data_IF_618117191778
#
_entry.id   IF_618117191778
#
_cell.length_a   1.000
_cell.length_b   1.000
_cell.length_c   1.000
_cell.angle_alpha   90.00
_cell.angle_beta   90.00
_cell.angle_gamma   90.00
#
_symmetry.space_group_name_H-M   'P 1'
#
loop_
_entity.id
_entity.type
_entity.pdbx_description
1 polymer ?
#
# COMPACT_ATOMS: atom_id res chain seq x y z
N UNK A 1 24.46 -16.80 -0.97
CA UNK A 1 23.56 -16.97 -2.19
C UNK A 1 22.98 -15.45 -2.33
N UNK A 2 23.79 -15.02 -3.52
CA UNK A 2 23.24 -13.18 -4.14
C UNK A 2 21.75 -12.93 -3.81
N UNK A 3 22.17 -11.76 -2.75
CA UNK A 3 20.50 -10.71 -2.50
C UNK A 3 19.37 -10.54 -3.37
N UNK A 4 19.94 -10.61 -4.94
CA UNK A 4 18.88 -10.78 -5.60
C UNK A 4 18.01 -11.88 -6.09
N UNK A 5 18.79 -12.93 -5.45
CA UNK A 5 17.34 -14.40 -5.68
C UNK A 5 16.90 -14.39 -4.41
N UNK A 6 17.18 -13.96 -2.85
CA UNK A 6 16.07 -13.82 -2.06
C UNK A 6 15.13 -12.76 -2.52
N UNK A 7 15.56 -12.18 -2.92
CA UNK A 7 14.08 -10.82 -3.94
C UNK A 7 13.64 -11.31 -4.62
N UNK A 8 13.52 -12.33 -5.56
CA UNK A 8 13.45 -12.95 -6.61
C UNK A 8 12.66 -13.87 -6.14
N UNK A 9 12.73 -14.56 -4.79
CA UNK A 9 11.84 -16.04 -4.15
C UNK A 9 10.26 -15.14 -3.46
N UNK A 10 11.27 -13.80 -3.04
CA UNK A 10 9.78 -13.06 -2.35
C UNK A 10 9.23 -12.28 -3.14
N UNK A 11 9.43 -12.23 -4.58
CA UNK A 11 8.36 -11.29 -4.93
C UNK A 11 7.54 -12.40 -5.94
N UNK A 12 7.76 -13.59 -6.03
CA UNK A 12 7.56 -14.64 -6.59
C UNK A 12 6.50 -15.53 -5.64
N UNK A 13 6.47 -15.09 -4.05
CA UNK A 13 5.53 -15.43 -3.14
C UNK A 13 4.91 -14.52 -3.32
N UNK A 14 4.46 -13.06 -3.52
CA UNK A 14 3.90 -11.74 -3.23
C UNK A 14 3.14 -12.04 -4.75
N UNK A 15 3.75 -12.29 -5.52
CA UNK A 15 2.77 -12.49 -7.10
C UNK A 15 2.00 -13.51 -7.28
N UNK A 16 2.12 -14.54 -6.49
CA UNK A 16 1.22 -15.76 -6.56
C UNK A 16 0.36 -15.71 -5.48
N UNK A 17 0.61 -15.05 -4.67
CA UNK A 17 -0.59 -14.79 -3.27
C UNK A 17 -1.18 -13.59 -4.23
N UNK A 18 -1.19 -12.53 -4.65
CA UNK A 18 -2.04 -11.87 -5.39
C UNK A 18 -2.44 -12.16 -6.42
N UNK A 19 -2.21 -12.86 -7.30
CA UNK A 19 -2.78 -13.30 -8.47
C UNK A 19 -3.76 -14.33 -8.63
N UNK A 20 -3.94 -14.98 -7.18
CA UNK A 20 -4.47 -16.20 -7.12
C UNK A 20 -5.42 -15.80 -5.49
N UNK A 21 -6.07 -14.39 -5.14
CA UNK A 21 -6.01 -14.11 -3.87
C UNK A 21 -8.11 -14.92 -3.46
N UNK A 22 -8.48 -15.63 -4.29
CA UNK A 22 -9.55 -16.22 -4.23
C UNK A 22 -9.40 -17.73 -4.38
N UNK A 23 -8.23 -18.35 -3.46
CA UNK A 23 -7.57 -19.43 -3.32
C UNK A 23 -7.92 -19.35 -1.73
N UNK A 24 -8.01 -20.59 -1.26
CA UNK A 24 -7.58 -20.50 0.65
C UNK A 24 -6.51 -20.35 0.94
N UNK A 25 -6.20 -20.35 1.87
CA UNK A 25 -4.67 -19.82 2.35
C UNK A 25 -3.80 -21.48 2.69
N UNK A 26 -4.19 -22.63 2.38
CA UNK A 26 -4.26 -23.69 2.51
C UNK A 26 -3.65 -23.75 1.20
N UNK A 27 -3.93 -23.68 0.19
CA UNK A 27 -3.86 -24.00 -1.42
C UNK A 27 -3.02 -23.16 -2.02
N UNK A 28 -3.15 -21.83 -1.27
CA UNK A 28 -2.21 -21.02 -1.85
C UNK A 28 -0.81 -21.02 -1.45
N UNK A 29 -0.92 -21.44 -0.24
CA UNK A 29 0.56 -21.74 0.88
C UNK A 29 1.34 -23.29 -0.04
N UNK A 30 0.25 -24.16 -0.46
CA UNK A 30 0.87 -25.19 -1.01
C UNK A 30 1.25 -25.16 -2.49
N UNK A 31 0.62 -23.54 -3.26
CA UNK A 31 1.42 -23.23 -4.37
C UNK A 31 2.30 -22.41 -4.20
N UNK A 32 2.71 -21.67 -3.34
CA UNK A 32 3.48 -21.13 -3.21
C UNK A 32 4.49 -21.84 -2.77
N UNK A 33 5.06 -22.86 -1.70
CA UNK A 33 5.27 -23.71 -1.57
C UNK A 33 6.11 -24.78 -2.94
N UNK A 34 5.29 -25.06 -3.76
CA UNK A 34 5.94 -25.62 -4.90
C UNK A 34 6.56 -25.36 -5.69
N UNK A 35 5.87 -23.64 -5.90
CA UNK A 35 6.30 -22.36 -7.11
C UNK A 35 7.82 -22.53 -6.58
N UNK A 36 8.22 -22.42 -4.79
CA UNK A 36 9.63 -22.16 -4.56
C UNK A 36 10.64 -22.63 -4.38
N UNK A 37 10.06 -24.41 -4.20
CA UNK A 37 10.66 -25.01 -4.07
C UNK A 37 11.48 -25.19 -5.29
N UNK A 38 10.59 -25.70 -6.87
CA UNK A 38 11.00 -25.34 -7.87
C UNK A 38 12.20 -24.26 -7.96
N UNK A 39 12.42 -23.42 -7.58
CA UNK A 39 13.50 -22.51 -7.85
C UNK A 39 14.73 -22.54 -7.03
N UNK A 40 14.51 -23.36 -5.87
CA UNK A 40 14.99 -24.13 -4.67
C UNK A 40 16.16 -25.18 -5.81
N UNK A 41 15.50 -25.84 -6.42
CA UNK A 41 15.51 -26.95 -6.87
C UNK A 41 16.77 -27.20 -8.30
N UNK A 42 16.37 -25.53 -9.03
CA UNK A 42 17.31 -24.81 -9.98
C UNK A 42 18.59 -24.26 -9.51
N UNK A 43 18.86 -23.93 -8.03
CA UNK A 43 20.48 -23.68 -7.36
C UNK A 43 21.29 -25.02 -7.21
N UNK A 44 20.34 -26.17 -6.76
CA UNK A 44 21.00 -27.48 -6.56
C UNK A 44 21.70 -28.37 -7.42
N UNK A 45 21.35 -28.08 -8.77
CA UNK A 45 21.72 -28.99 -9.73
C UNK A 45 22.93 -28.43 -10.59
N UNK A 46 23.89 -29.22 -10.30
CA UNK A 46 25.65 -28.93 -10.95
C UNK A 46 25.44 -28.89 -11.83
N UNK A 47 25.67 -27.23 -13.08
CA UNK A 47 26.04 -27.10 -14.21
C UNK A 47 25.91 -27.86 -15.78
N UNK A 48 25.11 -27.33 -15.78
CA UNK A 48 25.37 -26.78 -18.00
C UNK A 48 25.18 -25.44 -18.12
N UNK A 49 26.52 -25.28 -18.90
CA UNK A 49 26.78 -24.00 -19.24
C UNK A 49 25.82 -23.73 -20.58
N UNK A 50 25.46 -22.72 -20.22
CA UNK A 50 24.88 -21.85 -21.64
C UNK A 50 24.70 -20.09 -21.93
N UNK A 51 25.86 -19.70 -22.57
CA UNK A 51 25.76 -18.46 -22.87
C UNK A 51 25.86 -17.56 -22.17
N UNK A 52 26.96 -16.76 -21.36
CA UNK A 52 27.61 -15.22 -21.41
C UNK A 52 26.51 -14.56 -22.34
N UNK A 53 25.60 -13.54 -22.54
CA UNK A 53 25.62 -12.47 -23.05
C UNK A 53 24.40 -11.51 -23.08
N UNK A 54 24.44 -10.49 -22.26
CA UNK A 54 23.25 -9.61 -22.01
C UNK A 54 22.56 -9.47 -20.69
N UNK A 55 23.08 -10.30 -19.75
CA UNK A 55 22.36 -10.41 -18.22
C UNK A 55 22.40 -9.04 -17.28
N UNK A 56 23.37 -8.10 -17.49
CA UNK A 56 23.31 -6.83 -16.76
C UNK A 56 22.34 -5.80 -17.67
N UNK A 57 22.53 -5.64 -18.80
CA UNK A 57 21.84 -4.55 -19.16
C UNK A 57 19.88 -4.91 -18.71
N UNK A 58 19.78 -6.07 -18.79
CA UNK A 58 18.51 -7.23 -18.91
C UNK A 58 18.28 -6.74 -17.90
N UNK A 59 19.09 -7.31 -16.32
CA UNK A 59 18.91 -6.68 -15.41
C UNK A 59 18.59 -5.47 -15.04
N UNK A 60 19.04 -4.44 -15.17
CA UNK A 60 18.98 -3.13 -14.72
C UNK A 60 18.12 -2.37 -15.32
N UNK A 61 17.54 -2.61 -16.48
CA UNK A 61 16.23 -2.65 -17.52
C UNK A 61 15.00 -3.21 -16.32
N UNK A 62 15.35 -4.18 -16.10
CA UNK A 62 13.98 -5.11 -15.06
C UNK A 62 14.17 -4.41 -13.93
N UNK A 63 15.12 -4.05 -13.38
CA UNK A 63 14.89 -3.34 -12.20
C UNK A 63 14.94 -2.09 -12.02
N UNK A 64 15.03 -1.14 -13.52
CA UNK A 64 14.35 0.17 -13.63
C UNK A 64 12.63 0.08 -14.34
N UNK A 65 12.18 -1.23 -14.55
CA UNK A 65 10.84 -1.93 -14.54
C UNK A 65 10.57 -2.27 -13.69
N UNK A 66 10.71 -2.58 -12.63
CA UNK A 66 10.25 -3.18 -11.18
C UNK A 66 9.94 -2.00 -10.47
N UNK A 67 10.91 -0.97 -10.28
CA UNK A 67 10.69 0.44 -10.02
C UNK A 67 9.50 1.00 -10.66
N UNK A 68 9.59 0.81 -11.51
CA UNK A 68 8.57 1.54 -12.08
C UNK A 68 7.21 0.96 -12.19
N UNK A 69 6.84 -0.26 -11.88
CA UNK A 69 5.73 -1.53 -11.81
C UNK A 69 5.43 -0.87 -9.94
N UNK A 70 6.15 -0.53 -9.54
CA UNK A 70 5.87 -0.75 -7.73
C UNK A 70 5.55 1.05 -7.68
N UNK A 71 6.36 2.01 -8.33
CA UNK A 71 5.38 3.40 -8.17
C UNK A 71 3.80 3.27 -9.01
N UNK A 72 4.07 2.43 -10.16
CA UNK A 72 2.46 2.17 -10.80
C UNK A 72 1.40 1.86 -9.98
N UNK A 73 1.68 1.00 -9.16
CA UNK A 73 1.30 0.19 -8.06
C UNK A 73 0.64 1.48 -6.69
N UNK A 74 1.68 1.61 -6.55
CA UNK A 74 1.62 3.11 -5.85
C UNK A 74 0.97 4.28 -6.42
N UNK A 75 0.70 4.32 -7.72
CA UNK A 75 -0.23 4.53 -8.95
C UNK A 75 -1.93 4.72 -8.14
N UNK A 76 -2.58 3.68 -8.00
CA UNK A 76 -3.92 3.65 -7.57
C UNK A 76 -4.56 4.14 -6.55
N UNK A 77 -3.91 4.20 -5.62
CA UNK A 77 -4.72 5.00 -4.22
C UNK A 77 -3.76 6.27 -4.24
N UNK A 78 -3.33 7.35 -5.20
CA UNK A 78 -2.75 8.46 -4.67
C UNK A 78 -3.40 9.39 -3.60
N UNK A 79 -4.03 9.81 -3.70
CA UNK A 79 -5.32 10.61 -3.15
C UNK A 79 -5.59 10.11 -2.02
N UNK A 80 -5.44 9.32 -1.77
CA UNK A 80 -5.42 8.11 -0.57
C UNK A 80 -3.90 8.75 0.50
N UNK A 81 -3.04 7.98 -0.12
CA UNK A 81 -2.17 8.13 0.18
C UNK A 81 -1.66 9.97 0.48
N UNK A 82 -1.98 11.03 -0.28
CA UNK A 82 -2.04 11.84 0.13
C UNK A 82 -2.24 12.28 1.20
N UNK A 83 -3.60 12.01 1.53
CA UNK A 83 -4.29 12.66 2.68
C UNK A 83 -4.00 11.66 3.73
N UNK A 84 -3.59 10.38 3.68
CA UNK A 84 -3.09 9.81 5.16
C UNK A 84 -1.81 9.97 5.38
N UNK A 85 -1.03 10.77 4.70
CA UNK A 85 0.23 11.25 4.53
C UNK A 85 -0.04 12.29 5.47
N UNK A 86 -0.86 13.13 5.63
CA UNK A 86 -1.11 14.03 6.79
C UNK A 86 -1.11 13.73 8.08
N UNK A 87 -1.96 12.62 8.56
CA UNK A 87 -2.22 12.24 9.45
C UNK A 87 -1.33 10.90 9.82
N UNK A 88 -0.03 10.93 9.06
CA UNK A 88 0.69 9.60 9.57
C UNK A 88 1.00 9.20 10.94
N UNK A 89 1.37 10.56 11.38
CA UNK A 89 1.72 10.45 12.97
C UNK A 89 0.79 9.75 14.01
N UNK A 90 -0.68 10.20 13.72
CA UNK A 90 -1.93 9.69 14.38
C UNK A 90 -2.49 8.58 14.06
N UNK A 91 -2.40 7.54 12.93
CA UNK A 91 -2.45 6.61 12.91
C UNK A 91 -1.51 5.49 12.61
N UNK A 92 -0.64 5.75 13.24
CA UNK A 92 0.91 5.27 13.17
C UNK A 92 1.03 4.92 14.64
N UNK A 93 0.28 5.33 15.74
CA UNK A 93 0.26 5.24 16.99
C UNK A 93 0.18 3.71 17.33
N UNK A 94 1.14 3.52 18.59
CA UNK A 94 0.49 2.61 19.44
C UNK A 94 -0.97 1.89 19.75
N UNK A 95 -1.02 1.17 19.66
CA UNK A 95 -2.53 0.44 19.64
C UNK A 95 -3.13 0.24 18.23
N UNK A 96 -2.71 1.18 17.43
CA UNK A 96 -3.53 0.96 15.79
C UNK A 96 -2.71 -0.02 14.97
N UNK A 97 -3.13 -0.93 14.42
CA UNK A 97 -2.83 -2.16 13.50
C UNK A 97 -2.55 -1.39 12.03
N UNK A 98 -1.07 -1.82 11.67
CA UNK A 98 -0.87 -0.84 10.61
C UNK A 98 -1.71 -1.75 9.23
N UNK A 99 -2.71 -2.83 9.77
CA UNK A 99 -3.36 -3.19 8.22
C UNK A 99 -4.85 -2.23 8.19
N UNK A 100 -5.08 -1.38 9.14
CA UNK A 100 -5.67 -0.03 9.18
C UNK A 100 -5.51 0.95 8.20
N UNK A 101 -4.65 1.28 8.02
CA UNK A 101 -3.90 2.22 7.29
C UNK A 101 -4.35 2.06 6.14
N UNK A 102 -4.28 1.12 4.94
CA UNK A 102 -5.21 1.55 3.79
C UNK A 102 -6.40 1.62 3.61
N UNK A 103 -7.22 1.16 5.10
CA UNK A 103 -9.17 1.43 4.90
C UNK A 103 -8.86 2.80 5.42
N UNK A 104 -8.41 3.73 6.01
CA UNK A 104 -8.49 5.24 5.84
C UNK A 104 -7.81 6.03 4.44
N UNK A 105 -7.10 5.76 3.96
CA UNK A 105 -6.80 5.94 2.35
C UNK A 105 -7.88 5.62 1.05
N UNK A 106 -8.52 4.23 1.78
CA UNK A 106 -9.60 4.12 0.99
C UNK A 106 -10.69 4.75 1.10
N UNK A 107 -10.96 5.28 2.41
CA UNK A 107 -12.13 5.92 2.68
C UNK A 107 -12.47 7.27 2.13
N UNK A 108 -11.28 7.58 1.30
CA UNK A 108 -11.09 9.46 0.80
C UNK A 108 -11.98 9.32 -0.50
N UNK A 109 -12.17 7.82 -1.26
CA UNK A 109 -12.21 7.89 -3.09
C UNK A 109 -14.37 7.72 -2.42
N UNK A 110 -14.41 6.72 -1.68
CA UNK A 110 -15.87 6.75 -0.79
C UNK A 110 -16.91 8.12 -0.42
N UNK A 111 -15.73 8.69 -0.08
CA UNK A 111 -16.34 10.12 0.56
C UNK A 111 -16.24 11.35 -0.09
N UNK A 112 -15.31 11.14 -0.71
CA UNK A 112 -15.17 12.65 -1.62
C UNK A 112 -16.12 12.35 -3.35
N UNK A 113 -16.28 11.24 -3.83
CA UNK A 113 -16.91 10.81 -4.93
C UNK A 113 -15.93 11.09 -5.99
N UNK A 114 -16.50 9.96 -7.29
CA UNK A 114 -15.91 9.82 -8.12
C UNK A 114 -14.94 11.19 -9.31
N UNK A 115 -15.44 12.18 -8.95
CA UNK A 115 -15.61 13.42 -10.38
C UNK A 115 -14.46 14.31 -9.17
N UNK A 116 -14.19 14.55 -8.00
CA UNK A 116 -13.30 14.91 -7.49
C UNK A 116 -12.29 13.98 -7.20
N UNK A 117 -12.01 12.93 -6.92
CA UNK A 117 -11.28 12.31 -6.83
C UNK A 117 -10.16 12.08 -7.94
N UNK A 118 -11.16 12.15 -9.57
CA UNK A 118 -10.40 12.17 -10.65
C UNK A 118 -10.14 13.13 -10.84
N UNK A 119 -10.36 14.47 -10.66
CA UNK A 119 -9.88 16.09 -11.03
C UNK A 119 -8.73 16.02 -9.90
N UNK A 120 -8.53 15.66 -8.48
CA UNK A 120 -7.15 15.49 -7.21
C UNK A 120 -6.51 14.14 -8.07
N UNK A 121 -6.61 13.35 -8.83
CA UNK A 121 -6.00 12.49 -9.24
C UNK A 121 -4.94 12.66 -10.21
N UNK A 122 -5.54 13.67 -11.28
CA UNK A 122 -4.87 14.39 -12.43
C UNK A 122 -3.86 15.34 -11.91
N UNK A 123 -4.44 15.97 -10.61
CA UNK A 123 -3.52 17.11 -10.47
C UNK A 123 -1.86 16.83 -9.31
N UNK A 124 -2.27 15.03 -9.06
CA UNK A 124 -1.22 14.31 -8.69
C UNK A 124 -0.02 13.72 -9.39
N UNK A 125 -1.13 13.15 -10.58
CA UNK A 125 -0.63 12.83 -11.73
C UNK A 125 0.83 13.98 -12.35
N UNK A 126 -0.04 14.80 -12.96
CA UNK A 126 1.19 16.33 -13.11
C UNK A 126 2.14 16.22 -12.30
N UNK A 127 1.90 16.58 -11.49
CA UNK A 127 3.13 16.60 -9.89
C UNK A 127 4.10 15.23 -10.04
N UNK A 128 3.41 14.54 -10.42
CA UNK A 128 4.35 13.09 -10.13
C UNK A 128 4.92 13.33 -11.55
N UNK A 129 4.71 13.20 -12.82
CA UNK A 129 5.40 14.00 -14.06
C UNK A 129 6.58 14.87 -13.97
N UNK A 130 6.29 15.78 -13.27
CA UNK A 130 7.18 16.69 -13.42
C UNK A 130 8.41 16.74 -11.87
N UNK A 131 8.12 16.03 -11.19
CA UNK A 131 9.16 15.15 -10.39
C UNK A 131 9.66 14.47 -10.86
N UNK A 132 9.13 13.44 -11.72
CA UNK A 132 9.88 12.36 -12.28
C UNK A 132 11.33 13.11 -12.90
N UNK A 133 10.89 14.10 -13.90
CA UNK A 133 11.44 14.52 -14.32
C UNK A 133 12.77 15.15 -13.73
N UNK A 134 12.75 15.54 -12.61
CA UNK A 134 13.35 16.34 -11.48
C UNK A 134 14.46 15.33 -10.38
N UNK A 135 13.99 13.88 -11.01
CA UNK A 135 14.58 12.64 -10.04
C UNK A 135 14.67 12.82 -8.54
N UNK A 136 12.97 13.52 -8.56
CA UNK A 136 12.22 13.13 -6.89
C UNK A 136 12.01 12.25 -6.31
N UNK A 137 12.22 11.46 -5.15
CA UNK A 137 11.10 10.71 -4.84
C UNK A 137 9.89 10.76 -4.28
N UNK A 138 8.97 9.42 -4.32
CA UNK A 138 7.39 9.52 -3.87
C UNK A 138 7.59 10.44 -2.57
N UNK A 139 8.09 9.69 -1.22
CA UNK A 139 8.54 10.51 -0.23
C UNK A 139 9.15 12.15 -0.34
N UNK A 140 9.59 12.56 -0.74
CA UNK A 140 9.90 14.03 -0.98
C UNK A 140 9.01 14.51 -2.01
N UNK A 141 7.83 14.14 -2.51
CA UNK A 141 6.77 14.18 -3.08
C UNK A 141 5.92 14.82 -2.19
N UNK A 142 5.75 14.27 -1.32
CA UNK A 142 4.52 14.64 -0.34
C UNK A 142 4.87 15.02 0.53
N UNK A 143 5.98 14.88 0.98
CA UNK A 143 6.98 16.25 1.76
C UNK A 143 6.64 17.73 1.14
N UNK A 144 6.71 17.73 -0.35
CA UNK A 144 6.84 19.20 -0.74
C UNK A 144 5.85 19.86 -0.73
N UNK A 145 5.96 21.29 -0.78
CA UNK A 145 4.81 22.12 -0.93
C UNK A 145 3.39 21.76 -1.99
N UNK A 146 3.54 21.50 -3.15
CA UNK A 146 2.99 21.15 -4.09
C UNK A 146 2.36 20.02 -3.08
N UNK A 147 2.82 19.11 -2.60
CA UNK A 147 2.18 17.79 -2.27
C UNK A 147 0.84 18.10 -0.88
N UNK A 148 1.87 19.27 0.02
CA UNK A 148 0.75 19.17 1.10
C UNK A 148 -0.18 20.13 0.51
N UNK A 149 -0.09 21.12 -0.27
CA UNK A 149 -1.26 21.90 -1.16
C UNK A 149 -2.62 20.88 -1.50
N UNK A 150 -2.17 19.83 -2.40
CA UNK A 150 -2.94 18.71 -2.57
C UNK A 150 -3.91 18.25 -1.59
N UNK A 151 -2.54 17.68 -0.47
CA UNK A 151 -3.26 17.09 0.77
C UNK A 151 -4.58 17.87 1.26
N UNK A 152 -3.69 18.92 1.16
CA UNK A 152 -4.85 20.58 2.44
C UNK A 152 -5.98 20.11 1.34
N UNK A 153 -6.16 20.57 -0.14
CA UNK A 153 -7.35 20.25 -0.93
C UNK A 153 -8.30 18.94 -0.59
N UNK A 154 -7.49 17.84 -0.86
CA UNK A 154 -8.29 16.30 -0.51
C UNK A 154 -9.15 16.57 1.27
N UNK A 155 -7.95 17.11 2.17
CA UNK A 155 -9.01 17.70 3.50
C UNK A 155 -10.18 18.22 3.41
N UNK A 156 -9.73 19.58 3.14
CA UNK A 156 -11.38 20.10 2.99
C UNK A 156 -12.15 19.77 2.02
N UNK A 157 -12.14 18.74 0.92
CA UNK A 157 -13.06 17.89 0.48
C UNK A 157 -13.79 16.95 0.76
N UNK A 158 -12.41 16.25 1.55
CA UNK A 158 -13.40 15.32 2.76
C UNK A 158 -14.20 15.59 3.62
N UNK A 159 -13.74 16.72 4.55
CA UNK A 159 -14.55 17.43 5.76
C UNK A 159 -16.01 18.42 5.21
N UNK A 160 -15.76 18.23 4.04
CA UNK A 160 -16.88 18.88 3.48
C UNK A 160 -18.02 18.08 3.23
N UNK A 161 -17.74 16.57 2.44
CA UNK A 161 -18.57 15.79 1.66
C UNK A 161 -18.76 14.79 3.19
N UNK A 162 -18.42 15.08 4.14
CA UNK A 162 -18.00 13.57 5.23
C UNK A 162 -19.26 13.99 5.58
N UNK A 163 -20.69 12.78 5.88
CA UNK A 163 -21.59 12.94 6.57
C UNK A 163 -21.58 11.37 7.27
N UNK A 164 -22.80 11.31 8.18
CA UNK A 164 -22.84 10.19 9.04
C UNK A 164 -22.84 8.83 8.72
N UNK A 165 -23.23 8.96 7.73
CA UNK A 165 -23.27 7.74 6.91
C UNK A 165 -21.46 7.09 6.63
N UNK A 166 -20.98 7.68 5.84
CA UNK A 166 -19.57 7.82 5.39
C UNK A 166 -18.92 7.28 6.84
N UNK A 167 -19.01 7.55 8.16
CA UNK A 167 -18.24 7.60 8.88
C UNK A 167 -18.45 6.21 9.57
N UNK A 168 -20.11 6.04 9.80
CA UNK A 168 -20.49 4.31 9.82
C UNK A 168 -19.81 3.19 9.31
N UNK A 169 -19.55 3.53 7.18
CA UNK A 169 -18.89 3.16 6.86
C UNK A 169 -17.54 2.59 6.89
N UNK A 170 -17.05 4.27 7.38
CA UNK A 170 -15.65 4.06 7.84
C UNK A 170 -15.23 2.73 8.87
N UNK A 171 -15.73 2.74 10.18
CA UNK A 171 -16.19 2.26 11.32
C UNK A 171 -16.43 1.22 10.95
N UNK A 172 -17.28 0.59 9.88
CA UNK A 172 -17.74 -1.19 9.46
C UNK A 172 -16.42 -1.54 8.54
N UNK A 173 -15.91 -0.71 8.11
CA UNK A 173 -14.71 -1.25 7.47
C UNK A 173 -13.15 -1.53 8.11
N UNK A 174 -13.18 -0.51 9.29
CA UNK A 174 -12.12 -0.68 10.26
C UNK A 174 -12.68 -2.14 10.80
N UNK A 175 -13.26 -2.56 11.14
CA UNK A 175 -14.04 -3.53 12.05
C UNK A 175 -13.76 -5.11 11.41
N UNK A 176 -14.08 -4.67 9.97
CA UNK A 176 -14.30 -5.95 8.70
C UNK A 176 -12.55 -6.18 8.62
N UNK A 177 -11.92 -5.42 8.54
CA UNK A 177 -10.14 -5.64 8.33
C UNK A 177 -9.50 -6.09 9.46
N UNK A 178 -10.34 -5.32 10.56
CA UNK A 178 -9.29 -6.26 11.60
C UNK A 178 -10.11 -7.49 12.60
N UNK A 179 -11.26 -8.10 12.02
CA UNK A 179 -11.72 -9.82 12.04
C UNK A 179 -10.97 -10.20 11.07
N UNK A 180 -10.86 -9.92 9.52
CA UNK A 180 -10.16 -10.57 8.66
C UNK A 180 -8.54 -10.50 8.88
N UNK A 181 -7.87 -9.80 9.83
CA UNK A 181 -6.36 -9.74 10.10
C UNK A 181 -5.68 -10.22 11.48
N UNK A 182 -7.19 -10.31 12.83
CA UNK A 182 -6.74 -11.22 13.91
C UNK A 182 -5.74 -11.98 13.85
N UNK A 183 -5.46 -12.70 13.38
CA UNK A 183 -4.31 -14.17 13.63
C UNK A 183 -2.81 -13.27 13.02
N UNK A 184 -2.99 -12.55 12.09
CA UNK A 184 -1.54 -11.66 11.53
C UNK A 184 -1.51 -10.51 12.45
N UNK A 185 -2.36 -9.93 13.64
CA UNK A 185 -1.67 -8.83 13.98
C UNK A 185 -0.47 -9.47 15.29
N UNK A 186 0.65 -9.23 15.24
CA UNK A 186 1.44 -9.49 16.64
C UNK A 186 1.15 -8.40 17.19
N UNK A 187 0.08 -8.81 18.26
CA UNK A 187 0.05 -8.08 19.58
C UNK A 187 -0.09 -8.94 20.84
N UNK A 188 0.84 -9.08 21.38
CA UNK A 188 0.76 -10.27 22.31
C UNK A 188 -0.25 -10.29 23.53
N UNK A 189 -1.38 -9.55 22.99
CA UNK A 189 -2.50 -9.06 23.82
C UNK A 189 -3.83 -9.66 23.33
N UNK A 190 -4.77 -10.03 23.50
CA UNK A 190 -6.07 -9.95 23.60
C UNK A 190 -6.70 -8.32 22.96
N UNK A 191 -7.03 -8.71 21.50
CA UNK A 191 -7.29 -7.94 20.59
C UNK A 191 -8.79 -7.17 21.00
N UNK A 192 -9.20 -6.35 21.63
CA UNK A 192 -10.39 -5.62 21.52
C UNK A 192 -10.60 -5.18 20.73
N UNK A 193 -11.35 -5.52 19.56
CA UNK A 193 -11.94 -5.29 18.17
C UNK A 193 -12.41 -3.61 18.40
N UNK A 194 -13.53 -4.20 19.21
CA UNK A 194 -14.55 -2.69 18.94
C UNK A 194 -13.25 -1.45 19.77
N UNK A 195 -12.95 -1.84 20.82
CA UNK A 195 -11.75 -0.59 21.05
C UNK A 195 -10.54 -0.40 20.53
N UNK A 196 -10.57 -1.24 19.88
CA UNK A 196 -9.73 -0.23 18.09
C UNK A 196 -10.20 0.32 17.18
N UNK A 197 -11.06 0.01 16.72
CA UNK A 197 -11.95 0.58 16.04
C UNK A 197 -12.37 1.91 16.69
N UNK A 198 -12.64 2.14 17.62
CA UNK A 198 -12.69 3.52 18.44
C UNK A 198 -11.74 3.93 18.45
N UNK A 199 -10.45 3.69 18.97
CA UNK A 199 -8.97 4.31 18.53
C UNK A 199 -8.98 4.96 17.36
N UNK A 200 -8.51 3.72 17.05
CA UNK A 200 -8.00 4.19 15.48
C UNK A 200 -8.85 4.84 14.30
N UNK A 201 -10.44 5.16 14.92
CA UNK A 201 -11.50 6.29 14.26
C UNK A 201 -11.55 7.58 14.82
N UNK A 202 -10.97 7.97 16.79
CA UNK A 202 -10.99 8.86 17.35
C UNK A 202 -9.62 9.68 16.56
N UNK A 203 -8.35 8.70 16.94
CA UNK A 203 -7.69 9.72 16.07
C UNK A 203 -7.45 10.12 14.86
N UNK A 204 -8.23 8.97 13.56
CA UNK A 204 -7.92 9.61 12.47
C UNK A 204 -9.06 11.00 12.58
N UNK A 205 -10.61 11.01 13.34
CA UNK A 205 -10.61 12.44 13.45
C UNK A 205 -10.17 13.42 14.52
N UNK A 206 -9.32 13.33 15.03
CA UNK A 206 -8.64 14.39 15.74
C UNK A 206 -7.65 15.06 14.71
N UNK A 207 -7.15 14.55 13.61
CA UNK A 207 -7.04 15.38 12.63
C UNK A 207 -7.71 16.06 11.90
N UNK A 208 -8.82 15.52 11.22
CA UNK A 208 -9.66 16.00 10.75
C UNK A 208 -10.46 17.25 11.49
N UNK A 209 -10.55 17.22 13.20
CA UNK A 209 -10.90 18.11 13.59
C UNK A 209 -9.96 19.65 13.89
N UNK A 210 -8.51 19.13 13.51
CA UNK A 210 -7.66 20.22 14.24
C UNK A 210 -7.00 21.19 12.73
N UNK A 211 -7.61 20.66 12.17
CA UNK A 211 -7.19 21.63 10.42
C UNK A 211 -8.75 22.35 10.09
#
# INVERSE_FOLDING_TARGET
MSDTLRQDIIFKILKMAKDNSDLSSDELFNQVEAGTLSMFNELTQPGEESATKDKDKDSKARIKRRMKRKDRNQRKEHVGRFFVNLMEKNIRQPGIPDCLIPVFANSVQATIGEEAYTQISSKIDRLLEFAEKKGFDYGQILASKPGKTIAAEILSVYNTETSSSSEKQLKNNLDETLVKNIESIENGQELNIEDTVNLAFNEFNKYLKAS
#
